data_IF_656236919387
#
_entry.id   IF_656236919387
#
_cell.length_a   1.000
_cell.length_b   1.000
_cell.length_c   1.000
_cell.angle_alpha   90.00
_cell.angle_beta   90.00
_cell.angle_gamma   90.00
#
_symmetry.space_group_name_H-M   'P 1'
#
loop_
_entity.id
_entity.type
_entity.pdbx_description
1 polymer ?
#
# COMPACT_ATOMS: atom_id res chain seq x y z
N UNK A 1 -11.02 11.26 -12.07
CA UNK A 1 -11.00 12.33 -11.13
C UNK A 1 -12.64 12.99 -10.74
N UNK A 2 -13.87 12.57 -11.23
CA UNK A 2 -15.22 12.94 -10.93
C UNK A 2 -15.69 11.73 -9.67
N UNK A 3 -14.81 10.32 -9.82
CA UNK A 3 -15.22 9.24 -9.32
C UNK A 3 -14.42 9.23 -7.90
N UNK A 4 -12.78 9.61 -7.84
CA UNK A 4 -12.75 10.00 -7.03
C UNK A 4 -13.16 10.91 -5.79
N UNK A 5 -13.83 11.84 -6.49
CA UNK A 5 -14.78 12.57 -4.93
C UNK A 5 -15.66 12.31 -4.58
N UNK A 6 -16.49 11.62 -5.80
CA UNK A 6 -17.57 10.70 -5.46
C UNK A 6 -17.58 9.55 -4.50
N UNK A 7 -17.02 8.85 -4.11
CA UNK A 7 -16.95 8.01 -3.30
C UNK A 7 -17.00 8.65 -1.65
N UNK A 8 -15.87 9.25 -1.47
CA UNK A 8 -16.25 10.00 0.35
C UNK A 8 -17.01 10.40 0.29
N UNK A 9 -17.65 11.55 -0.96
CA UNK A 9 -18.28 12.12 -0.60
C UNK A 9 -19.71 11.31 -0.15
N UNK A 10 -20.00 10.66 -1.15
CA UNK A 10 -21.31 9.37 -0.88
C UNK A 10 -20.87 8.65 0.32
N UNK A 11 -20.13 8.06 0.57
CA UNK A 11 -19.81 7.35 2.01
C UNK A 11 -20.36 8.51 2.84
N UNK A 12 -19.69 9.88 3.12
CA UNK A 12 -19.90 10.59 4.04
C UNK A 12 -21.80 11.05 4.30
N UNK A 13 -22.33 11.29 2.74
CA UNK A 13 -23.62 11.21 3.04
C UNK A 13 -24.21 10.37 3.35
N UNK A 14 -24.31 9.09 3.18
CA UNK A 14 -25.05 7.99 3.84
C UNK A 14 -24.80 7.98 5.34
N UNK A 15 -23.53 8.26 6.19
CA UNK A 15 -23.36 8.16 7.60
C UNK A 15 -24.17 9.54 8.12
N UNK A 16 -24.38 10.59 7.66
CA UNK A 16 -24.97 12.03 7.71
C UNK A 16 -26.39 11.56 8.25
N UNK A 17 -27.03 10.87 6.33
CA UNK A 17 -28.09 10.82 6.63
C UNK A 17 -28.96 9.57 7.04
N UNK A 18 -28.62 8.68 7.29
CA UNK A 18 -28.45 7.55 8.43
C UNK A 18 -28.94 8.02 9.74
N UNK A 19 -27.75 9.02 9.80
CA UNK A 19 -27.60 9.62 11.55
C UNK A 19 -28.78 10.16 12.04
N UNK A 20 -29.15 11.50 10.52
CA UNK A 20 -30.11 12.36 10.90
C UNK A 20 -31.83 11.65 10.87
N UNK A 21 -31.63 10.57 10.03
CA UNK A 21 -33.05 9.22 9.50
C UNK A 21 -33.25 8.98 11.44
N UNK A 22 -32.19 8.37 12.15
CA UNK A 22 -32.48 7.89 13.34
C UNK A 22 -33.26 8.85 14.26
N UNK A 23 -32.51 9.97 14.28
CA UNK A 23 -32.92 11.19 15.34
C UNK A 23 -34.23 11.94 14.76
N UNK A 24 -34.35 12.17 13.56
CA UNK A 24 -36.28 11.96 13.00
C UNK A 24 -36.83 11.18 13.03
N UNK A 25 -37.01 9.67 13.25
CA UNK A 25 -37.23 8.44 13.44
C UNK A 25 -39.26 9.30 13.26
N UNK A 26 -39.40 9.96 14.40
CA UNK A 26 -40.65 10.22 15.06
C UNK A 26 -41.59 11.25 14.05
N UNK A 27 -40.49 12.06 13.09
CA UNK A 27 -40.84 12.97 12.16
C UNK A 27 -41.72 12.51 10.91
N UNK A 28 -42.80 12.29 10.59
CA UNK A 28 -43.52 11.42 9.49
C UNK A 28 -42.94 12.22 7.63
N UNK A 29 -42.35 13.35 8.13
CA UNK A 29 -42.06 13.83 6.81
C UNK A 29 -40.44 14.43 6.17
N UNK A 30 -39.83 14.98 7.75
CA UNK A 30 -38.60 14.40 7.98
C UNK A 30 -37.42 12.71 7.65
N UNK A 31 -38.01 12.01 8.53
CA UNK A 31 -37.79 10.84 8.51
C UNK A 31 -38.18 10.36 7.23
N UNK A 32 -39.15 10.25 6.14
CA UNK A 32 -39.58 9.82 5.09
C UNK A 32 -37.99 10.50 3.93
N UNK A 33 -37.77 12.11 4.36
CA UNK A 33 -36.99 11.92 3.52
C UNK A 33 -35.99 12.32 3.51
N UNK A 34 -35.28 11.63 4.55
CA UNK A 34 -33.62 11.42 5.30
C UNK A 34 -33.73 9.91 4.70
N UNK A 35 -34.83 8.54 4.88
CA UNK A 35 -34.63 7.66 4.44
C UNK A 35 -34.37 7.37 3.05
N UNK A 36 -35.35 8.15 2.23
CA UNK A 36 -34.84 8.48 0.88
C UNK A 36 -33.44 9.08 0.37
N UNK A 37 -32.88 10.12 0.74
CA UNK A 37 -32.04 10.41 0.60
C UNK A 37 -30.76 9.22 1.26
N UNK A 38 -30.95 8.53 2.24
CA UNK A 38 -30.13 7.47 3.22
C UNK A 38 -29.61 6.36 1.85
N UNK A 39 -30.86 5.72 1.15
CA UNK A 39 -30.71 5.07 -0.21
C UNK A 39 -30.35 5.66 -1.47
N UNK A 40 -30.53 6.46 -1.38
CA UNK A 40 -29.90 7.19 -3.08
C UNK A 40 -28.65 7.62 -2.46
N UNK A 41 -27.70 7.92 -1.36
CA UNK A 41 -26.62 8.17 -1.08
C UNK A 41 -25.96 6.75 -1.36
N UNK A 42 -26.24 5.58 -0.77
CA UNK A 42 -25.87 4.78 -0.36
C UNK A 42 -25.72 3.45 -1.99
N UNK A 43 -26.55 3.84 -2.96
CA UNK A 43 -26.70 3.43 -4.10
C UNK A 43 -25.75 4.10 -4.94
N UNK A 44 -25.20 5.54 -4.63
CA UNK A 44 -24.50 6.47 -5.78
C UNK A 44 -22.69 5.64 -4.36
N UNK A 45 -22.85 5.65 -3.50
CA UNK A 45 -21.40 4.73 -2.79
C UNK A 45 -21.33 4.24 -3.55
N UNK A 46 -22.47 2.45 -3.73
CA UNK A 46 -22.07 1.52 -4.22
C UNK A 46 -21.45 1.55 -5.65
N UNK A 47 -22.12 2.09 -6.76
CA UNK A 47 -21.72 2.49 -7.81
C UNK A 47 -20.25 3.12 -7.49
N UNK A 48 -20.08 4.07 -6.74
CA UNK A 48 -18.51 4.37 -6.77
C UNK A 48 -17.37 3.43 -6.39
N UNK A 49 -18.05 3.16 -5.65
CA UNK A 49 -16.97 1.53 -5.33
C UNK A 49 -16.73 0.87 -6.33
N UNK A 50 -18.10 -0.12 -6.96
CA UNK A 50 -17.84 -0.89 -7.83
C UNK A 50 -16.66 -0.24 -9.21
N UNK A 51 -17.20 0.85 -9.83
CA UNK A 51 -16.52 1.47 -11.10
C UNK A 51 -15.43 1.82 -10.22
N UNK A 52 -14.82 1.54 -9.53
CA UNK A 52 -13.17 2.24 -8.73
C UNK A 52 -12.39 0.91 -9.14
N UNK A 53 -11.29 1.97 -10.03
CA UNK A 53 -10.30 0.74 -10.53
C UNK A 53 -9.49 0.23 -9.09
N UNK A 54 -9.21 -1.12 -8.89
CA UNK A 54 -8.30 -1.65 -8.23
C UNK A 54 -8.18 -2.96 -7.83
N UNK A 55 -7.72 -3.58 -7.57
CA UNK A 55 -7.59 -5.13 -7.14
C UNK A 55 -9.35 -5.27 -5.83
N UNK A 56 -9.70 -6.34 -6.62
CA UNK A 56 -10.48 -6.95 -5.80
C UNK A 56 -10.13 -7.55 -3.75
N UNK A 57 -9.20 -7.39 -3.21
CA UNK A 57 -9.02 -7.76 -2.36
C UNK A 57 -8.98 -6.72 -1.64
N UNK A 58 -8.34 -5.27 -2.01
CA UNK A 58 -8.16 -3.77 -1.69
C UNK A 58 -9.35 -3.36 -1.57
N UNK A 59 -10.58 -3.72 -1.99
CA UNK A 59 -11.97 -3.67 -2.71
C UNK A 59 -12.56 -3.57 -1.56
N UNK A 60 -12.77 -5.23 -1.74
CA UNK A 60 -13.35 -5.91 0.18
C UNK A 60 -12.78 -5.10 1.42
N UNK A 61 -11.50 -5.32 1.82
CA UNK A 61 -11.34 -4.39 2.96
C UNK A 61 -11.68 -3.31 3.18
N UNK A 62 -11.79 -2.58 2.18
CA UNK A 62 -12.22 -0.82 2.03
C UNK A 62 -13.92 -0.94 2.42
N UNK A 63 -14.62 -2.14 1.79
CA UNK A 63 -16.38 -1.78 1.98
C UNK A 63 -16.43 -2.70 3.60
N UNK A 64 -15.47 -3.62 3.65
CA UNK A 64 -15.28 -4.16 5.23
C UNK A 64 -15.77 -3.07 6.08
N UNK A 65 -14.52 -2.18 6.28
CA UNK A 65 -14.50 -0.68 6.61
C UNK A 65 -15.32 0.37 6.89
N UNK A 66 -16.35 0.24 5.21
CA UNK A 66 -17.41 1.56 5.35
C UNK A 66 -18.39 0.72 6.19
N UNK A 67 -18.89 -0.78 6.06
CA UNK A 67 -19.26 -1.18 6.54
C UNK A 67 -19.80 -1.06 8.36
N UNK A 68 -18.37 -1.23 8.84
CA UNK A 68 -17.97 -0.69 10.09
C UNK A 68 -18.40 0.67 10.63
N UNK A 69 -18.18 1.36 10.09
CA UNK A 69 -18.46 3.20 9.86
C UNK A 69 -19.51 3.22 9.68
N UNK A 70 -20.44 2.64 9.04
CA UNK A 70 -21.89 2.98 8.50
C UNK A 70 -22.95 2.61 9.53
N UNK A 71 -22.51 0.89 10.07
CA UNK A 71 -23.17 0.64 11.24
C UNK A 71 -22.63 1.30 12.64
N UNK A 72 -21.85 1.90 13.24
CA UNK A 72 -21.16 1.87 14.19
C UNK A 72 -21.16 3.27 14.29
N UNK A 73 -21.21 4.23 13.49
CA UNK A 73 -21.74 5.93 13.69
C UNK A 73 -22.88 6.05 13.87
N UNK A 74 -23.74 5.32 13.26
CA UNK A 74 -25.45 5.84 13.09
C UNK A 74 -25.50 4.99 14.63
N UNK A 75 -25.63 3.95 14.70
CA UNK A 75 -25.72 3.42 15.95
C UNK A 75 -25.20 4.01 17.50
N UNK A 76 -23.91 4.71 17.32
CA UNK A 76 -23.89 5.57 18.84
C UNK A 76 -24.52 6.71 18.97
N UNK A 77 -25.11 7.61 18.02
CA UNK A 77 -25.85 8.28 17.62
C UNK A 77 -26.78 8.22 18.24
N UNK A 78 -27.42 7.14 17.93
CA UNK A 78 -28.83 6.88 18.12
C UNK A 78 -29.55 6.74 19.69
N UNK A 79 -28.22 6.15 20.57
CA UNK A 79 -28.00 6.61 22.00
C UNK A 79 -28.73 8.03 22.29
N UNK A 80 -28.35 8.99 21.92
CA UNK A 80 -28.00 10.19 22.43
C UNK A 80 -29.07 10.91 21.28
N UNK A 81 -30.42 10.32 20.74
CA UNK A 81 -31.27 10.82 19.84
C UNK A 81 -31.95 11.83 20.71
N UNK A 82 -32.14 11.20 21.95
CA UNK A 82 -33.11 12.55 23.14
C UNK A 82 -32.48 13.71 23.57
N UNK A 83 -31.20 13.79 23.61
CA UNK A 83 -29.94 14.72 23.49
C UNK A 83 -29.45 15.65 22.51
N UNK A 84 -30.49 16.55 22.25
CA UNK A 84 -30.35 17.60 21.14
C UNK A 84 -29.06 17.94 20.85
N UNK A 85 -28.44 18.39 21.78
CA UNK A 85 -27.41 19.03 22.10
C UNK A 85 -25.80 17.90 22.18
N UNK A 86 -26.10 17.11 22.94
CA UNK A 86 -24.98 16.19 23.01
C UNK A 86 -25.11 15.07 21.24
N UNK A 87 -25.95 15.29 20.49
CA UNK A 87 -25.71 14.21 19.41
C UNK A 87 -25.55 15.14 18.38
N UNK A 88 -25.82 16.52 18.19
CA UNK A 88 -25.06 17.58 16.81
C UNK A 88 -23.68 17.38 17.51
N UNK A 89 -23.53 18.09 18.64
CA UNK A 89 -22.03 17.93 19.19
C UNK A 89 -21.15 16.85 18.59
N UNK A 90 -21.72 15.30 18.85
CA UNK A 90 -21.31 14.05 18.70
C UNK A 90 -20.75 14.13 16.73
N UNK A 91 -22.16 14.20 16.15
CA UNK A 91 -22.62 14.10 14.81
C UNK A 91 -21.83 15.18 14.06
N UNK A 92 -21.02 16.33 14.99
CA UNK A 92 -19.94 17.39 13.92
C UNK A 92 -18.93 16.93 14.24
N UNK A 93 -18.32 16.12 15.78
CA UNK A 93 -16.96 15.38 15.45
C UNK A 93 -16.99 14.55 14.98
N UNK A 94 -18.00 13.24 14.39
CA UNK A 94 -18.13 11.84 13.97
C UNK A 94 -17.46 12.72 12.32
N UNK A 95 -18.52 14.14 11.74
CA UNK A 95 -18.04 13.99 10.68
C UNK A 95 -16.62 14.97 10.10
N UNK A 96 -16.17 15.89 11.23
CA UNK A 96 -15.07 16.37 10.97
C UNK A 96 -13.89 14.69 11.32
N UNK A 97 -13.87 14.21 12.44
CA UNK A 97 -12.86 12.85 12.12
C UNK A 97 -13.30 11.86 10.78
N UNK A 98 -14.61 11.92 10.20
CA UNK A 98 -14.34 11.05 8.82
C UNK A 98 -14.14 12.12 7.89
N UNK A 99 -13.81 13.40 7.54
CA UNK A 99 -13.29 14.22 6.67
C UNK A 99 -11.95 14.03 6.96
N UNK A 100 -11.20 14.19 8.08
CA UNK A 100 -9.72 13.93 8.26
C UNK A 100 -9.45 12.31 7.67
N UNK A 101 -10.17 11.65 8.12
CA UNK A 101 -9.94 10.12 7.35
C UNK A 101 -9.86 9.93 5.95
N UNK A 102 -10.85 10.26 5.62
CA UNK A 102 -10.96 10.10 4.07
C UNK A 102 -10.18 11.31 3.00
N UNK A 103 -9.38 11.96 4.10
CA UNK A 103 -8.12 12.93 3.60
C UNK A 103 -7.20 11.75 3.32
N UNK A 104 -6.87 11.37 4.00
CA UNK A 104 -5.27 10.37 3.88
C UNK A 104 -5.97 9.22 3.35
N UNK A 105 -7.32 8.49 3.27
CA UNK A 105 -7.08 7.24 2.43
C UNK A 105 -7.40 7.83 1.09
N UNK A 106 -6.16 8.35 0.27
CA UNK A 106 -6.33 8.23 -1.29
C UNK A 106 -6.86 7.00 -1.90
N UNK A 107 -7.70 6.26 -2.62
CA UNK A 107 -7.76 5.62 -3.19
C UNK A 107 -6.44 5.52 -4.39
N UNK A 108 -5.58 4.16 -4.12
CA UNK A 108 -4.51 3.65 -4.57
C UNK A 108 -4.34 4.28 -6.53
N UNK A 109 -4.35 5.25 -6.73
CA UNK A 109 -3.93 5.14 -8.51
C UNK A 109 -2.81 4.26 -8.73
N UNK A 110 -3.25 2.84 -8.49
CA UNK A 110 -1.89 2.31 -9.24
C UNK A 110 -1.80 2.97 -10.70
N UNK A 111 -1.07 4.32 -10.40
CA UNK A 111 -0.32 4.21 -12.04
C UNK A 111 0.32 3.50 -12.47
N UNK A 112 -0.35 3.09 -13.18
CA UNK A 112 0.61 1.65 -14.31
C UNK A 112 2.28 2.92 -14.40
N UNK A 113 3.18 1.76 -14.63
CA UNK A 113 4.41 2.60 -14.34
C UNK A 113 4.72 3.02 -16.04
N UNK A 114 5.51 4.16 -15.88
CA UNK A 114 5.85 5.28 -17.40
C UNK A 114 6.08 4.50 -18.39
N UNK A 115 5.06 4.63 -19.37
CA UNK A 115 4.63 3.99 -20.72
C UNK A 115 6.14 3.63 -21.53
N UNK A 116 6.28 2.71 -21.04
CA UNK A 116 7.08 1.34 -21.75
C UNK A 116 6.59 1.57 -23.52
N UNK A 117 5.33 1.59 -23.59
CA UNK A 117 4.99 1.38 -25.15
C UNK A 117 4.31 -0.13 -24.91
N UNK A 118 4.87 -0.91 -23.63
CA UNK A 118 4.36 -2.56 -23.97
C UNK A 118 3.09 -2.58 -23.52
N UNK A 119 1.86 -2.88 -23.68
CA UNK A 119 0.79 -3.26 -22.93
C UNK A 119 1.25 -4.77 -22.45
N UNK A 120 1.27 -4.75 -21.20
CA UNK A 120 1.32 -6.28 -20.52
C UNK A 120 0.24 -6.70 -20.12
N UNK A 121 -0.17 -8.21 -20.26
CA UNK A 121 -1.20 -9.10 -20.05
C UNK A 121 -1.97 -8.53 -18.18
N UNK A 122 -2.83 -8.69 -18.24
CA UNK A 122 -2.84 -8.19 -16.72
C UNK A 122 -2.75 -9.11 -15.82
N UNK A 123 -2.96 -10.48 -16.65
CA UNK A 123 -2.94 -11.64 -16.00
C UNK A 123 -2.15 -12.88 -15.73
N UNK A 124 -0.63 -11.85 -16.72
CA UNK A 124 0.41 -13.15 -16.53
C UNK A 124 1.12 -13.15 -15.11
N UNK A 125 1.11 -14.47 -15.42
CA UNK A 125 2.11 -15.12 -14.07
C UNK A 125 3.73 -14.99 -13.83
N UNK A 126 4.29 -14.67 -15.64
CA UNK A 126 5.79 -14.61 -15.76
C UNK A 126 6.48 -15.60 -15.20
N UNK A 127 6.41 -17.00 -15.44
CA UNK A 127 7.37 -18.11 -15.06
C UNK A 127 8.60 -17.63 -14.77
N UNK A 128 9.04 -17.75 -15.93
CA UNK A 128 10.36 -17.18 -16.14
C UNK A 128 10.88 -16.49 -16.01
N UNK A 129 12.22 -15.79 -15.51
CA UNK A 129 13.31 -14.81 -15.58
C UNK A 129 14.46 -15.55 -16.63
N UNK A 130 14.76 -14.90 -18.15
CA UNK A 130 15.75 -15.34 -18.73
C UNK A 130 16.70 -14.22 -18.84
N UNK A 131 17.91 -14.40 -19.00
CA UNK A 131 19.49 -13.77 -19.10
C UNK A 131 19.99 -14.31 -20.56
N UNK A 132 19.74 -13.63 -21.47
CA UNK A 132 20.34 -13.48 -22.82
C UNK A 132 21.95 -13.13 -23.07
N UNK A 133 22.57 -13.55 -23.91
CA UNK A 133 23.76 -13.06 -24.13
C UNK A 133 23.89 -11.97 -24.16
N UNK A 134 25.10 -11.44 -24.14
CA UNK A 134 25.20 -9.79 -23.90
C UNK A 134 25.27 -9.53 -25.91
N UNK A 135 24.21 -8.43 -26.19
CA UNK A 135 23.72 -7.76 -27.33
C UNK A 135 23.52 -8.97 -27.79
N UNK A 136 22.50 -10.19 -27.90
CA UNK A 136 21.91 -11.08 -28.61
C UNK A 136 19.97 -10.32 -28.80
N UNK A 137 19.94 -10.15 -29.80
CA UNK A 137 18.48 -9.94 -30.19
C UNK A 137 17.69 -11.22 -29.55
N UNK A 138 16.80 -10.15 -28.86
CA UNK A 138 15.24 -11.26 -28.05
C UNK A 138 14.51 -12.22 -29.03
N UNK A 139 14.60 -11.06 -30.37
CA UNK A 139 13.42 -11.46 -31.84
C UNK A 139 14.36 -13.04 -32.36
N UNK A 140 15.61 -13.19 -32.17
CA UNK A 140 16.26 -14.22 -32.75
C UNK A 140 15.78 -15.79 -31.81
N UNK A 141 15.65 -15.42 -30.51
CA UNK A 141 15.60 -16.74 -29.57
C UNK A 141 14.04 -17.03 -30.09
N UNK A 142 12.94 -15.62 -29.40
CA UNK A 142 11.35 -15.62 -30.19
C UNK A 142 11.51 -16.46 -31.57
N UNK A 143 11.92 -16.31 -32.70
CA UNK A 143 12.00 -17.15 -33.81
C UNK A 143 12.32 -18.45 -33.83
N UNK A 144 13.29 -19.10 -32.69
CA UNK A 144 13.85 -20.19 -32.52
C UNK A 144 12.79 -21.18 -31.66
N UNK A 145 12.02 -20.64 -30.93
CA UNK A 145 10.86 -21.46 -29.96
C UNK A 145 9.76 -20.90 -29.87
N UNK A 146 9.71 -20.39 -31.64
CA UNK A 146 8.09 -20.13 -32.34
C UNK A 146 6.81 -20.90 -31.62
N UNK A 147 7.04 -22.48 -31.93
CA UNK A 147 6.48 -23.71 -31.42
C UNK A 147 6.15 -23.11 -30.12
N UNK A 148 6.35 -22.54 -28.92
CA UNK A 148 6.33 -22.59 -27.79
C UNK A 148 5.49 -21.46 -27.53
N UNK A 149 5.09 -20.41 -28.33
CA UNK A 149 4.43 -19.30 -28.17
C UNK A 149 4.72 -18.30 -27.19
N UNK A 150 6.04 -18.24 -26.47
CA UNK A 150 6.34 -17.71 -25.54
C UNK A 150 6.22 -16.30 -25.78
N UNK A 151 5.97 -15.23 -24.71
CA UNK A 151 5.84 -14.26 -24.73
C UNK A 151 7.29 -13.69 -23.62
N UNK A 152 8.50 -12.93 -24.35
CA UNK A 152 9.51 -12.18 -24.09
C UNK A 152 8.87 -10.66 -23.92
N UNK A 153 9.15 -10.60 -22.39
CA UNK A 153 9.05 -8.67 -21.74
C UNK A 153 10.06 -8.02 -20.76
N UNK A 154 11.00 -7.29 -21.26
CA UNK A 154 12.03 -6.90 -20.71
C UNK A 154 11.74 -6.83 -19.09
N UNK A 155 12.54 -6.97 -18.59
CA UNK A 155 12.17 -7.51 -17.14
C UNK A 155 12.34 -6.08 -15.80
N UNK A 156 13.58 -5.52 -16.44
CA UNK A 156 13.88 -3.94 -16.03
C UNK A 156 13.41 -2.80 -16.85
N UNK A 157 13.21 -1.67 -16.52
CA UNK A 157 13.54 -0.15 -17.09
C UNK A 157 14.92 0.44 -16.55
N UNK A 158 15.53 0.96 -17.08
CA UNK A 158 16.71 1.31 -16.69
C UNK A 158 16.88 3.06 -17.02
N UNK A 159 17.57 3.57 -16.00
CA UNK A 159 17.40 4.67 -16.26
C UNK A 159 18.73 5.10 -16.48
N UNK A 160 19.83 3.96 -16.53
CA UNK A 160 21.39 4.16 -17.65
C UNK A 160 21.37 2.98 -17.29
N UNK A 161 21.32 2.49 -18.63
CA UNK A 161 21.74 1.08 -19.55
C UNK A 161 23.38 1.11 -19.13
N UNK A 162 24.10 1.76 -19.53
CA UNK A 162 25.07 1.53 -19.63
C UNK A 162 26.48 1.07 -18.23
N UNK A 163 24.82 1.09 -17.24
CA UNK A 163 25.93 1.14 -16.01
C UNK A 163 25.40 -0.36 -15.72
N UNK A 164 24.70 -1.39 -16.10
CA UNK A 164 24.29 -2.86 -15.73
C UNK A 164 24.12 -3.19 -17.04
N UNK A 165 23.82 -4.53 -16.74
CA UNK A 165 23.73 -5.77 -17.82
C UNK A 165 22.47 -6.17 -17.93
N UNK A 166 21.16 -5.32 -17.21
CA UNK A 166 20.17 -5.56 -17.11
C UNK A 166 19.00 -5.43 -17.75
N UNK A 167 19.15 -5.38 -19.18
CA UNK A 167 18.70 -4.94 -20.37
C UNK A 167 18.76 -6.37 -21.24
N UNK A 168 19.20 -7.44 -20.38
CA UNK A 168 19.42 -8.22 -20.99
C UNK A 168 18.68 -9.43 -20.60
N UNK A 169 18.03 -8.85 -19.43
CA UNK A 169 17.00 -9.68 -18.13
C UNK A 169 15.63 -9.48 -19.35
N UNK A 170 14.65 -10.69 -19.49
CA UNK A 170 13.40 -10.86 -19.96
C UNK A 170 12.51 -11.71 -18.79
N UNK A 171 11.44 -11.15 -18.67
CA UNK A 171 10.12 -12.05 -17.91
C UNK A 171 9.55 -12.69 -19.08
N UNK A 172 9.46 -14.02 -18.88
CA UNK A 172 8.73 -15.01 -19.99
C UNK A 172 7.87 -15.20 -19.24
N UNK A 173 6.48 -15.29 -20.45
CA UNK A 173 5.19 -15.87 -19.87
C UNK A 173 5.31 -17.18 -20.65
N UNK A 174 4.56 -18.19 -20.28
CA UNK A 174 4.74 -19.82 -20.67
C UNK A 174 2.87 -19.69 -20.79
N UNK A 175 2.34 -19.78 -22.40
CA UNK A 175 0.95 -20.34 -21.90
C UNK A 175 0.33 -21.26 -21.21
N UNK A 176 -0.74 -21.12 -20.90
CA UNK A 176 -1.20 -21.89 -19.90
C UNK A 176 -1.66 -23.46 -20.34
N UNK A 177 -1.39 -23.83 -21.63
CA UNK A 177 -1.58 -25.23 -22.31
C UNK A 177 -0.17 -25.83 -22.30
N UNK A 178 0.60 -24.96 -22.02
CA UNK A 178 2.28 -25.63 -22.04
C UNK A 178 2.89 -24.93 -20.28
N UNK A 179 2.24 -24.62 -19.53
CA UNK A 179 2.89 -24.63 -18.43
C UNK A 179 3.54 -26.43 -17.51
N UNK A 180 2.81 -27.32 -18.14
CA UNK A 180 3.07 -28.70 -17.96
C UNK A 180 4.59 -29.32 -18.31
N UNK A 181 5.17 -28.63 -19.36
CA UNK A 181 6.09 -28.76 -20.26
C UNK A 181 7.52 -27.39 -20.20
N UNK A 182 7.22 -26.81 -19.01
CA UNK A 182 8.32 -25.86 -18.28
C UNK A 182 9.81 -26.45 -18.30
N UNK A 183 9.97 -27.55 -18.06
CA UNK A 183 11.27 -28.06 -18.19
C UNK A 183 11.67 -28.61 -19.34
N UNK A 184 10.97 -29.01 -20.27
CA UNK A 184 11.20 -28.71 -21.97
C UNK A 184 11.19 -27.88 -22.33
N UNK A 185 10.53 -26.35 -21.79
CA UNK A 185 11.12 -25.12 -22.48
C UNK A 185 12.37 -24.66 -22.00
N UNK A 186 12.50 -24.78 -20.62
CA UNK A 186 13.79 -24.14 -20.18
C UNK A 186 14.85 -24.71 -20.83
N UNK A 187 15.04 -25.82 -21.34
CA UNK A 187 15.85 -27.13 -21.85
C UNK A 187 16.32 -26.46 -22.90
N UNK A 188 15.10 -25.96 -23.97
CA UNK A 188 15.09 -25.25 -24.91
C UNK A 188 15.71 -23.68 -25.30
N UNK A 189 15.69 -23.18 -23.99
CA UNK A 189 15.79 -22.15 -23.99
C UNK A 189 17.43 -22.28 -23.70
N UNK A 190 17.88 -23.32 -22.71
CA UNK A 190 19.53 -23.21 -22.66
C UNK A 190 20.30 -23.81 -23.79
N UNK A 191 19.54 -24.73 -24.90
CA UNK A 191 19.58 -25.31 -26.20
C UNK A 191 19.87 -24.32 -26.80
N UNK A 192 19.31 -23.05 -27.22
CA UNK A 192 19.35 -21.98 -28.44
C UNK A 192 20.57 -21.35 -28.49
N UNK A 193 21.56 -21.83 -27.57
CA UNK A 193 23.07 -20.86 -27.17
C UNK A 193 22.71 -19.26 -27.65
N UNK A 194 21.61 -19.01 -27.19
CA UNK A 194 21.43 -17.52 -27.13
C UNK A 194 21.22 -16.88 -25.44
N UNK A 195 21.22 -17.87 -24.52
CA UNK A 195 20.37 -17.54 -23.14
C UNK A 195 21.67 -17.87 -22.37
N UNK A 196 21.93 -17.22 -21.42
CA UNK A 196 22.93 -17.13 -20.41
C UNK A 196 22.63 -18.57 -19.12
N UNK A 197 21.32 -17.61 -19.09
CA UNK A 197 20.79 -17.90 -17.66
C UNK A 197 19.06 -18.06 -17.68
N UNK A 198 18.43 -19.02 -16.97
CA UNK A 198 16.98 -19.30 -16.83
C UNK A 198 16.76 -19.42 -15.26
N UNK A 199 15.89 -18.57 -14.60
CA UNK A 199 15.44 -18.90 -13.44
C UNK A 199 13.60 -19.01 -13.68
N UNK A 200 13.00 -20.04 -12.37
CA UNK A 200 11.76 -19.83 -12.03
C UNK A 200 11.39 -18.88 -11.23
N UNK A 201 10.29 -17.83 -11.39
CA UNK A 201 9.34 -17.12 -10.31
C UNK A 201 8.96 -17.62 -9.16
N UNK A 202 10.42 -18.14 -8.51
CA UNK A 202 9.78 -18.88 -6.94
C UNK A 202 8.82 -17.74 -6.10
N UNK A 203 7.70 -18.20 -5.58
CA UNK A 203 7.26 -17.25 -4.73
C UNK A 203 7.86 -18.11 -2.80
N UNK A 204 8.68 -16.83 -2.06
CA UNK A 204 9.13 -17.15 -1.36
C UNK A 204 8.20 -17.33 0.09
N UNK A 205 7.78 -17.82 1.42
CA UNK A 205 6.70 -17.17 1.75
C UNK A 205 7.09 -17.66 3.48
N UNK A 206 7.07 -16.97 4.66
CA UNK A 206 7.90 -17.34 5.91
C UNK A 206 7.00 -17.36 6.78
N UNK A 207 6.73 -18.43 7.68
CA UNK A 207 5.56 -18.82 8.55
C UNK A 207 5.43 -17.60 9.40
N UNK A 208 4.42 -17.59 9.89
CA UNK A 208 4.11 -16.33 11.05
C UNK A 208 5.09 -16.59 11.75
N UNK A 209 5.48 -15.01 12.77
CA UNK A 209 6.08 -15.25 13.88
C UNK A 209 5.21 -15.68 15.09
N UNK A 210 5.60 -16.63 15.92
CA UNK A 210 5.00 -16.78 17.22
C UNK A 210 5.02 -15.47 17.73
N UNK A 211 4.08 -15.45 19.11
CA UNK A 211 3.83 -14.17 19.81
C UNK A 211 4.92 -14.46 20.94
N UNK A 212 5.45 -12.97 21.13
CA UNK A 212 7.00 -13.03 22.04
C UNK A 212 6.54 -12.14 22.88
N UNK A 213 6.98 -12.48 24.44
CA UNK A 213 6.37 -11.48 25.54
C UNK A 213 7.88 -10.60 25.74
N UNK A 214 7.41 -9.79 24.97
CA UNK A 214 8.24 -8.00 24.89
C UNK A 214 9.11 -7.94 26.23
N UNK A 215 10.39 -7.58 26.53
CA UNK A 215 11.07 -7.32 27.92
C UNK A 215 10.59 -5.57 27.96
N UNK A 216 10.71 -5.55 29.38
CA UNK A 216 10.17 -4.31 30.11
C UNK A 216 11.70 -3.49 29.71
N UNK A 217 11.53 -2.24 28.73
CA UNK A 217 11.99 -1.08 28.98
C UNK A 217 12.57 -0.04 29.79
N UNK A 218 13.75 0.47 30.30
CA UNK A 218 14.21 1.08 30.74
C UNK A 218 14.56 2.56 30.13
N UNK A 219 13.92 3.74 30.50
CA UNK A 219 13.24 4.64 29.95
C UNK A 219 14.50 5.99 29.74
N UNK A 220 15.55 5.43 29.80
CA UNK A 220 16.66 6.48 29.83
C UNK A 220 16.85 6.95 28.54
N UNK A 221 16.94 6.66 27.00
CA UNK A 221 17.21 7.33 25.84
C UNK A 221 17.10 8.87 25.73
N UNK A 222 16.17 9.18 26.59
CA UNK A 222 16.45 11.32 26.18
C UNK A 222 15.77 11.42 25.00
N UNK A 223 14.87 10.74 24.71
CA UNK A 223 13.76 10.69 23.23
C UNK A 223 12.25 11.35 24.06
N UNK A 224 11.59 11.92 23.33
CA UNK A 224 10.27 12.79 23.82
C UNK A 224 9.12 11.93 22.78
N UNK A 225 8.94 10.34 23.14
CA UNK A 225 7.91 9.91 21.82
C UNK A 225 7.23 9.21 23.22
N UNK A 226 5.97 9.32 23.05
CA UNK A 226 4.82 8.67 24.00
C UNK A 226 5.00 6.93 24.07
N UNK A 227 5.38 6.70 22.95
CA UNK A 227 5.26 5.18 22.61
C UNK A 227 6.72 4.37 22.76
N UNK A 228 7.88 4.90 23.24
CA UNK A 228 8.86 4.86 23.50
C UNK A 228 9.16 3.69 24.59
N UNK A 229 8.19 3.65 25.31
CA UNK A 229 7.86 2.07 26.32
C UNK A 229 7.93 1.14 25.42
N UNK A 230 7.58 0.57 24.49
CA UNK A 230 7.43 -0.57 23.39
C UNK A 230 8.60 -0.64 22.78
N UNK A 231 9.29 0.30 22.60
CA UNK A 231 10.23 0.43 21.53
C UNK A 231 11.73 -0.20 22.43
N UNK A 232 11.13 -1.51 22.71
CA UNK A 232 12.29 -2.96 23.55
C UNK A 232 13.76 -2.75 22.53
N UNK A 233 13.28 -2.91 21.11
CA UNK A 233 14.82 -2.93 20.30
C UNK A 233 16.07 -1.91 20.48
N UNK A 234 15.52 -0.78 21.01
CA UNK A 234 16.39 0.48 21.23
C UNK A 234 16.93 -0.23 21.97
N UNK A 235 16.77 -0.64 23.75
CA UNK A 235 16.98 -0.99 24.91
C UNK A 235 18.01 -2.34 24.15
N UNK A 236 17.65 -3.32 23.15
CA UNK A 236 18.44 -4.68 23.06
C UNK A 236 19.60 -4.28 22.10
N UNK A 237 19.72 -2.89 22.01
CA UNK A 237 20.54 -2.57 20.76
C UNK A 237 21.32 -1.61 21.09
N UNK A 238 21.40 -1.13 22.64
CA UNK A 238 22.40 -0.18 23.12
C UNK A 238 21.54 1.20 22.40
N UNK A 239 21.01 1.76 22.02
CA UNK A 239 20.82 2.69 21.45
C UNK A 239 20.87 3.96 22.30
N UNK A 240 20.40 3.94 24.08
CA UNK A 240 20.95 4.73 24.37
C UNK A 240 22.35 5.50 24.89
N UNK A 241 23.06 4.45 24.55
CA UNK A 241 25.02 5.06 24.62
C UNK A 241 25.03 5.51 23.42
N UNK A 242 24.50 5.25 22.43
CA UNK A 242 24.93 6.09 20.91
C UNK A 242 23.69 7.13 20.90
N UNK A 243 23.06 7.55 21.76
CA UNK A 243 22.41 9.05 22.00
C UNK A 243 23.04 9.75 22.92
N UNK A 244 23.67 9.43 24.14
CA UNK A 244 24.42 9.50 24.85
C UNK A 244 25.75 10.17 24.15
N UNK A 245 26.25 9.74 23.54
CA UNK A 245 28.06 10.02 22.93
C UNK A 245 27.49 11.15 21.97
N UNK A 246 26.00 11.27 20.71
CA UNK A 246 25.53 11.65 20.03
C UNK A 246 25.46 12.74 20.51
N UNK A 247 24.72 13.31 21.79
CA UNK A 247 23.91 14.43 22.78
C UNK A 247 25.39 15.23 23.40
N UNK A 248 26.90 14.62 23.69
CA UNK A 248 28.00 14.53 24.08
C UNK A 248 28.50 15.51 23.33
N UNK A 249 28.19 15.45 22.37
CA UNK A 249 29.02 16.05 21.27
C UNK A 249 30.00 15.48 20.57
N UNK A 250 29.86 14.03 21.05
CA UNK A 250 31.26 12.90 21.17
C UNK A 250 31.02 12.25 19.61
N UNK A 251 29.77 12.04 19.00
CA UNK A 251 29.31 11.64 17.52
C UNK A 251 28.73 12.86 16.69
N UNK A 252 29.46 12.93 15.63
CA UNK A 252 28.92 13.80 14.76
C UNK A 252 29.08 13.52 13.22
N UNK A 253 27.32 13.19 12.60
CA UNK A 253 27.16 12.75 11.60
C UNK A 253 27.86 13.44 10.60
N UNK A 254 28.46 12.60 9.57
CA UNK A 254 29.63 13.05 8.58
C UNK A 254 29.19 12.88 7.56
N UNK A 255 27.74 12.91 7.23
CA UNK A 255 27.11 12.49 6.03
C UNK A 255 25.62 11.55 6.12
N UNK A 256 24.79 12.27 5.33
CA UNK A 256 23.31 11.81 5.04
C UNK A 256 23.30 10.74 4.22
N UNK A 257 22.70 9.35 4.98
CA UNK A 257 22.88 8.62 3.78
C UNK A 257 20.61 8.01 3.85
N UNK A 258 21.16 7.24 2.30
CA UNK A 258 19.93 7.12 2.08
C UNK A 258 19.48 5.52 1.57
N UNK A 259 18.51 5.16 2.72
CA UNK A 259 18.18 4.04 2.92
C UNK A 259 16.99 3.76 2.08
N UNK A 260 16.68 2.55 1.16
CA UNK A 260 16.35 1.89 0.37
C UNK A 260 15.37 0.93 1.03
N UNK A 261 13.71 1.07 1.04
CA UNK A 261 13.04 0.17 1.79
C UNK A 261 12.25 -0.59 0.52
N UNK A 262 12.03 -1.62 0.17
CA UNK A 262 11.88 -2.48 -1.27
C UNK A 262 10.04 -3.06 0.09
N UNK A 263 9.31 -3.06 -0.29
CA UNK A 263 8.16 -3.19 0.94
C UNK A 263 6.93 -2.63 0.31
N UNK A 264 5.62 -2.93 1.19
CA UNK A 264 4.08 -2.43 1.04
C UNK A 264 3.85 -1.07 0.52
N UNK A 265 4.92 0.23 0.23
CA UNK A 265 4.69 1.13 -0.31
C UNK A 265 4.52 1.99 1.24
N UNK A 266 4.75 3.35 0.98
CA UNK A 266 4.93 4.06 2.52
C UNK A 266 3.89 5.52 2.43
N UNK A 267 3.72 5.31 4.17
CA UNK A 267 2.10 6.66 4.12
C UNK A 267 3.49 7.73 4.39
N UNK A 268 3.13 9.18 3.43
CA UNK A 268 3.86 9.91 3.14
C UNK A 268 3.49 11.06 4.15
N UNK A 269 2.27 10.86 4.50
CA UNK A 269 1.74 11.72 5.52
C UNK A 269 1.95 11.36 6.99
N UNK A 270 2.55 10.84 7.52
CA UNK A 270 2.81 10.22 8.82
C UNK A 270 3.77 11.21 9.51
N UNK A 271 3.41 11.51 10.88
CA UNK A 271 4.13 12.53 10.95
C UNK A 271 5.57 12.44 11.86
N UNK A 272 5.69 11.53 11.97
CA UNK A 272 7.23 11.07 12.56
C UNK A 272 8.31 10.97 11.55
N UNK A 273 7.56 10.30 9.93
CA UNK A 273 8.20 10.76 8.73
C UNK A 273 8.54 11.71 8.37
N UNK A 274 7.72 12.94 8.59
CA UNK A 274 7.80 13.81 8.00
C UNK A 274 9.63 15.02 7.90
N UNK A 275 9.69 14.99 6.43
CA UNK A 275 11.01 15.96 6.12
C UNK A 275 12.12 14.26 6.23
N UNK A 276 11.59 13.12 6.30
CA UNK A 276 13.05 12.17 5.98
C UNK A 276 12.36 11.28 4.70
N UNK A 277 11.71 11.26 3.85
CA UNK A 277 11.08 10.26 2.72
C UNK A 277 11.78 11.00 1.92
N UNK A 278 11.81 10.41 0.59
CA UNK A 278 12.21 10.75 -0.97
C UNK A 278 11.67 9.73 -1.73
N UNK A 279 10.64 10.37 -2.23
CA UNK A 279 9.48 9.91 -3.06
C UNK A 279 10.57 9.88 -4.34
N UNK A 280 10.65 8.52 -4.93
CA UNK A 280 10.93 8.40 -6.08
C UNK A 280 10.10 8.11 -7.40
N UNK A 281 8.78 7.47 -6.79
CA UNK A 281 7.57 7.13 -7.63
C UNK A 281 6.47 7.41 -6.83
N UNK A 282 5.35 8.33 -7.41
CA UNK A 282 4.17 8.57 -6.69
C UNK A 282 3.32 7.29 -6.36
N UNK A 283 3.62 6.00 -7.09
CA UNK A 283 2.57 5.00 -7.03
C UNK A 283 2.64 4.20 -5.63
N UNK A 284 4.18 4.43 -4.98
CA UNK A 284 5.10 3.96 -3.66
C UNK A 284 4.15 4.79 -2.53
N UNK A 285 3.62 5.96 -2.86
CA UNK A 285 3.54 6.91 -1.69
C UNK A 285 2.49 6.52 -1.21
N UNK A 286 1.82 5.64 -0.96
CA UNK A 286 0.58 5.05 0.30
C UNK A 286 1.05 3.78 0.58
N UNK A 287 0.77 3.09 1.81
CA UNK A 287 0.77 1.88 2.02
C UNK A 287 -0.21 1.37 2.14
N UNK A 288 -0.93 0.49 1.92
CA UNK A 288 -1.64 -0.28 2.15
C UNK A 288 -1.87 -1.66 3.52
N UNK A 289 -1.06 -2.33 3.58
CA UNK A 289 -0.84 -3.12 3.87
C UNK A 289 -0.18 -2.29 5.36
N UNK A 290 0.64 -1.54 5.65
CA UNK A 290 1.37 -0.99 6.63
C UNK A 290 2.29 -0.83 7.28
N UNK A 291 3.02 -2.60 6.14
CA UNK A 291 4.19 -2.87 6.56
C UNK A 291 5.49 -2.16 6.25
N UNK A 292 5.52 -1.96 4.97
CA UNK A 292 6.69 -0.53 4.66
C UNK A 292 6.61 0.97 5.57
N UNK A 293 5.20 1.55 5.65
CA UNK A 293 5.70 2.54 6.50
C UNK A 293 5.63 1.85 8.05
N UNK A 294 5.60 0.92 9.12
CA UNK A 294 6.50 -0.01 9.99
C UNK A 294 7.67 -0.18 9.85
N UNK A 295 8.70 -0.75 9.26
CA UNK A 295 9.91 -0.58 8.75
C UNK A 295 10.55 0.58 8.83
N UNK A 296 9.82 1.53 7.90
CA UNK A 296 10.28 2.70 7.65
C UNK A 296 10.44 3.95 9.13
N UNK A 297 8.90 3.54 10.18
CA UNK A 297 9.08 4.01 10.84
C UNK A 297 10.57 3.86 11.83
N UNK A 298 11.00 2.49 12.03
CA UNK A 298 11.95 1.74 12.78
C UNK A 298 13.38 2.32 12.35
N UNK A 299 13.47 2.43 10.74
CA UNK A 299 14.93 3.11 10.22
C UNK A 299 14.91 4.39 10.01
N UNK A 300 13.81 5.40 10.18
CA UNK A 300 13.72 6.81 10.18
C UNK A 300 13.19 7.71 10.99
N UNK A 301 12.22 7.16 11.74
CA UNK A 301 11.49 8.09 12.56
C UNK A 301 11.78 9.26 13.64
N UNK A 302 11.20 9.75 13.29
CA UNK A 302 11.51 11.38 14.17
C UNK A 302 11.64 11.36 15.77
N UNK A 303 12.35 11.59 16.55
CA UNK A 303 12.41 11.18 18.01
C UNK A 303 11.94 12.49 18.43
N UNK A 304 10.87 12.85 17.97
CA UNK A 304 10.70 14.03 18.56
C UNK A 304 11.04 15.17 19.61
N UNK A 305 12.15 15.32 19.54
CA UNK A 305 12.97 15.75 20.57
C UNK A 305 13.13 17.85 20.28
N UNK A 306 12.11 18.40 19.48
CA UNK A 306 12.10 19.59 19.08
C UNK A 306 13.23 19.97 18.44
N UNK A 307 14.18 19.33 17.96
CA UNK A 307 15.64 19.67 17.05
C UNK A 307 15.91 19.02 16.12
#
# INVERSE_FOLDING_TARGET
>A
MILLLLYPLSLAACVLTLSLWFYYQQKSFLGKVLRGAFFLSLLVYLLAWLLHAGDWNAKTAILVRDLIILGAVPAVLSFLKNRSVAFFLLLGAAAAGLGWYLQGTSFYSTKQPADSGFVYPEEAEWELLVELQEGAPVEQLQERLKEYGLLFVPAFTMEHPDWTELDDFYAVEIPENLEGQTDQIVQALEDSGLVDWVEDNESVSVAPLPERKLPKVNKKFGLNDPGLEFQWGLEATEADQWYAQYRAGKLKPVQKALVAILDTGIDVGHEDLKGRLVSTRSEYDGDVKGHGTHCAGIAAANSNNGH
#
